data_IF_284336711419
#
_entry.id   IF_284336711419
#
_cell.length_a   1.000
_cell.length_b   1.000
_cell.length_c   1.000
_cell.angle_alpha   90.00
_cell.angle_beta   90.00
_cell.angle_gamma   90.00
#
_symmetry.space_group_name_H-M   'P 1'
#
loop_
_entity.id
_entity.type
_entity.pdbx_description
1 polymer ?
#
# COMPACT_ATOMS: atom_id res chain seq x y z
N UNK A 1 59.32 -58.09 8.19
CA UNK A 1 60.18 -57.29 8.45
C UNK A 1 59.20 -56.43 8.80
N UNK A 2 59.00 -55.44 10.19
CA UNK A 2 57.80 -54.98 11.10
C UNK A 2 58.18 -53.50 10.57
N UNK A 3 57.27 -52.40 10.38
CA UNK A 3 56.77 -51.63 10.85
C UNK A 3 55.59 -50.95 11.07
N UNK A 4 55.87 -50.56 12.62
CA UNK A 4 54.51 -50.13 13.55
C UNK A 4 54.54 -47.96 13.01
N UNK A 5 53.52 -47.50 12.70
CA UNK A 5 52.95 -46.40 12.73
C UNK A 5 51.87 -46.49 13.57
N UNK A 6 52.02 -45.61 14.25
CA UNK A 6 51.00 -45.03 15.22
C UNK A 6 50.12 -43.81 14.76
N UNK A 7 49.49 -43.78 15.13
CA UNK A 7 47.93 -42.81 14.97
C UNK A 7 48.29 -41.44 16.31
N UNK A 8 48.52 -40.66 15.40
CA UNK A 8 48.55 -39.52 16.26
C UNK A 8 47.63 -38.58 15.61
N UNK A 9 45.76 -38.72 15.65
CA UNK A 9 45.55 -37.15 15.20
C UNK A 9 43.83 -37.44 16.02
N UNK A 10 43.76 -37.64 17.14
CA UNK A 10 42.53 -36.68 17.74
C UNK A 10 42.00 -36.22 18.58
N UNK A 11 43.08 -35.26 19.04
CA UNK A 11 42.90 -34.68 19.85
C UNK A 11 43.06 -32.57 19.96
N UNK A 12 43.22 -32.63 18.61
CA UNK A 12 42.91 -31.04 17.64
C UNK A 12 41.90 -30.75 17.41
N UNK A 13 40.81 -31.71 17.04
CA UNK A 13 39.67 -31.57 16.17
C UNK A 13 38.35 -31.08 16.95
N UNK A 14 38.77 -31.13 18.46
CA UNK A 14 37.85 -31.09 19.37
C UNK A 14 38.03 -29.66 20.27
N UNK A 15 39.30 -28.58 19.96
CA UNK A 15 39.25 -27.81 20.52
C UNK A 15 38.69 -26.55 19.63
N UNK A 16 38.62 -27.01 18.19
CA UNK A 16 38.00 -26.39 17.32
C UNK A 16 36.64 -26.07 17.24
N UNK A 17 36.11 -27.23 17.30
CA UNK A 17 34.57 -27.23 17.73
C UNK A 17 33.88 -25.97 18.22
N UNK A 18 34.29 -26.15 19.43
CA UNK A 18 34.24 -25.28 20.90
C UNK A 18 34.47 -23.87 20.54
N UNK A 19 35.17 -23.11 19.97
CA UNK A 19 35.84 -21.92 20.03
C UNK A 19 34.66 -21.58 18.84
N UNK A 20 34.14 -22.40 17.65
CA UNK A 20 33.28 -21.88 16.74
C UNK A 20 31.93 -21.44 17.60
N UNK A 21 31.61 -22.53 17.66
CA UNK A 21 29.79 -22.07 18.73
C UNK A 21 29.58 -20.86 19.70
N UNK A 22 31.52 -20.92 20.69
CA UNK A 22 30.86 -19.61 21.26
C UNK A 22 30.88 -18.15 20.51
N UNK A 23 32.01 -18.51 19.51
CA UNK A 23 31.60 -17.11 18.51
C UNK A 23 30.38 -16.46 18.05
N UNK A 24 29.63 -17.99 17.12
CA UNK A 24 27.96 -18.42 17.21
C UNK A 24 27.04 -17.30 17.89
N UNK A 25 26.98 -17.84 19.13
CA UNK A 25 26.63 -17.43 20.48
C UNK A 25 26.18 -15.88 20.41
N UNK A 26 27.46 -15.30 20.70
CA UNK A 26 27.49 -14.13 20.66
C UNK A 26 27.05 -12.97 19.54
N UNK A 27 27.23 -13.37 18.40
CA UNK A 27 26.92 -13.06 17.06
C UNK A 27 25.59 -12.58 16.91
N UNK A 28 24.06 -13.35 18.05
CA UNK A 28 23.52 -13.47 17.67
C UNK A 28 22.53 -12.46 18.94
N UNK A 29 23.49 -11.98 19.48
CA UNK A 29 22.99 -11.19 20.76
C UNK A 29 23.47 -9.15 20.24
N UNK A 30 24.47 -9.24 19.23
CA UNK A 30 24.13 -7.91 18.68
C UNK A 30 22.71 -7.44 18.06
N UNK A 31 22.25 -6.34 18.40
CA UNK A 31 21.27 -5.76 18.03
C UNK A 31 21.61 -5.11 16.22
N UNK A 32 20.87 -5.10 15.68
CA UNK A 32 20.81 -4.91 13.77
C UNK A 32 21.43 -3.23 14.00
N UNK A 33 22.26 -3.62 13.29
CA UNK A 33 23.33 -1.96 12.98
C UNK A 33 22.58 -0.98 13.01
N UNK A 34 21.21 -0.69 12.94
CA UNK A 34 20.56 0.59 12.54
C UNK A 34 19.96 0.65 13.63
N UNK A 35 19.54 0.55 14.74
CA UNK A 35 18.70 0.95 16.09
C UNK A 35 19.87 1.91 16.51
N UNK A 36 18.87 3.18 16.52
CA UNK A 36 19.05 4.28 17.62
C UNK A 36 19.07 4.09 18.89
N UNK A 37 20.81 3.80 19.58
CA UNK A 37 20.60 3.36 21.06
C UNK A 37 19.71 4.31 22.10
N UNK A 38 19.34 4.00 23.53
CA UNK A 38 18.61 5.27 24.44
C UNK A 38 19.41 6.08 24.40
N UNK A 39 20.94 5.94 24.81
CA UNK A 39 21.86 7.39 24.59
C UNK A 39 21.52 8.18 23.48
N UNK A 40 21.77 7.24 22.39
CA UNK A 40 21.65 8.16 20.80
C UNK A 40 20.48 9.23 21.06
N UNK A 41 19.64 8.86 21.24
CA UNK A 41 18.08 9.35 21.03
C UNK A 41 17.79 10.18 22.38
N UNK A 42 18.66 10.37 23.29
CA UNK A 42 18.34 11.21 24.69
C UNK A 42 19.84 12.70 24.01
N UNK A 43 21.13 12.15 23.64
CA UNK A 43 21.65 13.01 22.78
C UNK A 43 20.78 13.87 21.70
N UNK A 44 20.59 12.88 21.12
CA UNK A 44 19.71 13.63 19.42
C UNK A 44 18.58 15.11 20.07
N UNK A 45 18.27 14.51 21.20
CA UNK A 45 16.90 15.64 21.92
C UNK A 45 17.28 16.83 22.89
N UNK A 46 18.41 16.39 23.21
CA UNK A 46 19.35 17.50 23.94
C UNK A 46 19.81 18.45 23.14
N UNK A 47 20.49 17.88 21.75
CA UNK A 47 21.21 18.54 20.76
C UNK A 47 19.94 19.05 19.89
N UNK A 48 19.15 18.63 19.90
CA UNK A 48 17.91 19.36 19.01
C UNK A 48 16.82 20.57 19.90
N UNK A 49 17.09 20.57 21.16
CA UNK A 49 15.66 20.83 21.84
C UNK A 49 16.97 21.92 23.27
N UNK A 50 17.55 21.41 23.51
CA UNK A 50 17.94 22.12 25.01
C UNK A 50 18.88 23.44 24.25
N UNK A 51 18.54 24.62 24.34
CA UNK A 51 19.08 25.91 23.66
C UNK A 51 19.95 26.35 24.69
N UNK A 52 19.73 26.24 26.23
CA UNK A 52 20.42 27.28 27.32
C UNK A 52 21.73 26.02 26.98
N UNK A 53 21.75 24.85 26.91
CA UNK A 53 23.06 23.86 27.01
C UNK A 53 23.13 23.57 28.40
N UNK A 54 22.24 23.39 29.27
CA UNK A 54 21.92 23.20 30.26
C UNK A 54 22.14 21.57 30.22
N UNK A 55 21.95 20.92 29.63
CA UNK A 55 21.66 19.00 29.61
C UNK A 55 20.12 18.63 30.07
N UNK A 56 19.70 19.30 30.29
CA UNK A 56 17.87 19.30 30.10
C UNK A 56 17.08 20.00 29.07
N UNK A 57 15.64 19.46 28.94
CA UNK A 57 14.70 20.44 28.11
C UNK A 57 13.63 21.12 28.97
N UNK A 58 13.89 22.55 29.39
CA UNK A 58 12.53 22.99 29.66
C UNK A 58 11.45 23.00 29.00
N UNK A 59 10.27 23.34 29.53
CA UNK A 59 8.66 23.37 29.24
C UNK A 59 8.58 24.62 27.72
N UNK A 60 9.64 25.39 27.51
CA UNK A 60 9.54 26.75 26.46
C UNK A 60 10.80 26.01 25.40
N UNK A 61 11.53 25.28 25.92
CA UNK A 61 12.16 24.66 24.88
C UNK A 61 11.90 23.38 24.35
N UNK A 62 11.00 22.93 25.30
CA UNK A 62 10.35 21.16 24.45
C UNK A 62 9.68 21.70 23.05
N UNK A 63 9.59 20.70 22.06
CA UNK A 63 8.75 21.09 20.53
C UNK A 63 8.27 19.50 20.13
N UNK A 64 7.11 19.87 19.01
CA UNK A 64 6.07 18.71 18.75
C UNK A 64 5.60 17.60 19.76
N UNK A 65 6.00 16.52 20.16
CA UNK A 65 5.27 15.67 20.74
C UNK A 65 6.06 15.62 22.39
N UNK A 66 7.60 16.22 22.45
CA UNK A 66 7.62 16.09 23.95
C UNK A 66 7.01 17.19 24.41
N UNK A 67 6.64 18.15 24.06
CA UNK A 67 5.98 19.54 24.26
C UNK A 67 4.23 19.55 24.78
N UNK A 68 3.62 18.35 23.56
CA UNK A 68 2.43 18.07 24.10
C UNK A 68 2.59 16.81 25.13
N UNK A 69 3.07 16.38 25.41
CA UNK A 69 3.38 15.31 26.76
C UNK A 69 4.27 15.77 27.98
N UNK A 70 4.88 16.82 27.72
CA UNK A 70 5.65 17.54 29.17
C UNK A 70 5.32 17.22 30.21
N UNK A 71 3.83 17.35 30.72
CA UNK A 71 3.48 17.08 32.03
C UNK A 71 3.87 15.50 32.62
N UNK A 72 3.44 14.78 31.19
CA UNK A 72 3.83 13.14 31.87
C UNK A 72 5.11 12.80 31.99
N UNK A 73 5.91 13.31 31.25
CA UNK A 73 7.20 13.28 31.39
C UNK A 73 7.63 13.93 32.16
N UNK A 74 7.93 14.72 32.70
CA UNK A 74 8.02 15.47 34.14
C UNK A 74 7.28 14.96 34.95
N UNK A 75 8.12 13.65 35.87
CA UNK A 75 7.67 12.93 36.60
C UNK A 75 7.79 13.54 38.02
N UNK A 76 8.98 14.76 38.57
CA UNK A 76 9.07 15.30 39.50
C UNK A 76 8.77 16.79 39.38
N UNK A 77 7.98 17.09 38.54
CA UNK A 77 7.26 18.39 38.22
C UNK A 77 8.12 19.06 38.79
N UNK A 78 9.50 19.36 37.88
CA UNK A 78 10.17 20.18 38.40
C UNK A 78 10.04 21.15 37.24
N UNK A 79 9.59 21.35 36.17
CA UNK A 79 9.52 22.01 34.93
C UNK A 79 10.46 21.71 33.75
N UNK A 80 11.44 20.80 33.93
CA UNK A 80 12.55 20.52 33.17
C UNK A 80 12.03 18.79 32.75
N UNK A 81 12.84 18.38 31.50
CA UNK A 81 13.28 17.07 31.45
C UNK A 81 14.44 16.23 31.73
N UNK A 82 15.06 15.95 32.63
CA UNK A 82 16.06 15.48 32.91
C UNK A 82 16.73 14.51 32.64
N UNK A 83 17.82 14.24 32.19
CA UNK A 83 18.67 12.75 31.58
C UNK A 83 17.66 11.56 31.97
N UNK A 84 17.19 11.25 33.35
CA UNK A 84 16.67 9.98 33.48
C UNK A 84 15.20 10.18 32.96
N UNK A 85 14.54 11.49 32.97
CA UNK A 85 13.00 11.69 32.34
C UNK A 85 13.12 10.98 31.11
N UNK A 86 14.28 11.82 30.49
CA UNK A 86 14.58 11.37 29.17
C UNK A 86 14.59 10.06 28.56
N UNK A 87 15.31 9.56 29.58
CA UNK A 87 15.63 7.90 29.51
C UNK A 87 14.42 6.83 29.54
N UNK A 88 13.39 7.50 30.66
CA UNK A 88 12.65 7.18 30.73
C UNK A 88 11.52 7.10 29.84
N UNK A 89 11.27 8.19 29.05
CA UNK A 89 10.80 8.40 27.86
C UNK A 89 11.52 7.55 26.66
N UNK A 90 12.65 7.25 26.48
CA UNK A 90 13.23 6.37 25.60
C UNK A 90 12.97 5.18 25.54
N UNK A 91 12.63 4.57 26.77
CA UNK A 91 12.31 3.30 26.88
C UNK A 91 10.94 3.11 26.63
N UNK A 92 10.04 4.19 27.26
CA UNK A 92 8.85 3.98 26.70
C UNK A 92 8.60 4.04 25.43
N UNK A 93 8.87 5.03 24.66
CA UNK A 93 9.12 5.06 22.89
C UNK A 93 9.45 3.46 22.17
N UNK A 94 10.59 2.65 23.27
CA UNK A 94 11.25 2.04 22.33
C UNK A 94 10.37 0.50 22.59
N UNK A 95 9.54 0.21 24.00
CA UNK A 95 8.36 -0.43 24.08
C UNK A 95 7.07 -0.33 23.59
N UNK A 96 7.08 1.05 22.58
CA UNK A 96 6.18 1.02 21.91
C UNK A 96 5.92 1.62 20.72
N UNK A 97 7.38 0.66 19.96
CA UNK A 97 7.55 0.57 18.82
C UNK A 97 7.90 2.71 18.13
N UNK A 98 7.91 3.44 19.21
CA UNK A 98 7.19 4.45 18.41
C UNK A 98 9.22 5.09 18.39
N UNK A 99 9.63 5.27 17.23
CA UNK A 99 10.89 5.64 17.07
C UNK A 99 12.14 4.01 16.72
N UNK A 100 11.69 3.18 16.60
CA UNK A 100 11.65 2.27 15.33
C UNK A 100 11.59 3.05 14.24
N UNK A 101 12.83 3.54 13.50
CA UNK A 101 13.21 3.76 11.87
C UNK A 101 12.07 2.42 11.71
N UNK A 102 10.69 2.80 11.50
CA UNK A 102 10.15 1.15 10.60
C UNK A 102 10.83 2.01 9.38
N UNK A 103 12.07 1.49 9.48
CA UNK A 103 12.68 0.77 8.30
C UNK A 103 11.03 0.15 7.61
N UNK A 104 10.81 0.36 6.37
CA UNK A 104 9.40 0.12 5.67
C UNK A 104 9.90 -0.88 5.92
N UNK A 105 8.94 -1.86 6.84
CA UNK A 105 8.83 -3.21 7.29
C UNK A 105 9.28 -3.76 5.88
N UNK A 106 10.64 -4.75 6.51
CA UNK A 106 10.90 -5.03 4.95
C UNK A 106 10.13 -6.38 4.84
N UNK A 107 9.06 -6.09 4.35
CA UNK A 107 7.90 -6.94 3.48
C UNK A 107 8.77 -7.31 2.64
N UNK A 108 9.66 -8.81 3.02
CA UNK A 108 10.06 -9.37 2.39
C UNK A 108 9.63 -9.37 0.86
N UNK A 109 9.79 -8.36 0.06
CA UNK A 109 9.23 -8.63 -0.84
C UNK A 109 9.01 -10.05 -1.72
N UNK A 110 8.21 -10.51 -2.12
CA UNK A 110 8.41 -12.22 -2.53
C UNK A 110 9.26 -12.63 -3.74
N UNK A 111 10.24 -13.02 -3.47
CA UNK A 111 11.17 -13.12 -4.83
C UNK A 111 10.06 -14.19 -6.14
N UNK A 112 11.04 -13.38 -6.92
CA UNK A 112 10.61 -14.19 -8.27
C UNK A 112 10.17 -15.73 -8.08
N UNK A 113 11.46 -16.20 -7.53
CA UNK A 113 11.33 -17.50 -7.24
C UNK A 113 10.10 -17.98 -6.16
N UNK A 114 10.03 -17.09 -5.28
CA UNK A 114 8.55 -17.62 -4.14
C UNK A 114 7.31 -17.16 -4.74
N UNK A 115 7.03 -16.58 -5.66
CA UNK A 115 6.66 -16.24 -7.00
C UNK A 115 5.85 -17.76 -7.77
N UNK A 116 6.74 -17.98 -8.29
CA UNK A 116 6.63 -19.18 -9.14
C UNK A 116 6.41 -20.49 -8.45
N UNK A 117 7.28 -20.68 -7.38
CA UNK A 117 6.40 -21.93 -6.52
C UNK A 117 5.13 -21.70 -5.68
N UNK A 118 4.41 -20.25 -6.33
CA UNK A 118 3.17 -20.26 -5.81
C UNK A 118 1.85 -20.42 -7.03
N UNK A 119 2.35 -20.42 -8.09
CA UNK A 119 1.44 -20.48 -9.21
C UNK A 119 0.94 -21.80 -9.45
N UNK A 120 -0.77 -21.87 -9.34
CA UNK A 120 -1.53 -23.01 -9.78
C UNK A 120 -0.92 -23.83 -11.09
N UNK A 121 -1.33 -24.60 -10.93
CA UNK A 121 -1.77 -25.89 -12.08
C UNK A 121 -2.14 -24.95 -13.03
N UNK A 122 -2.28 -25.11 -14.69
CA UNK A 122 -3.32 -24.32 -15.83
C UNK A 122 -2.68 -22.39 -15.65
N UNK A 123 -1.49 -21.97 -15.13
CA UNK A 123 -1.66 -20.58 -14.72
C UNK A 123 -0.42 -20.63 -15.50
N UNK A 124 -0.27 -19.72 -16.11
CA UNK A 124 1.20 -19.22 -16.43
C UNK A 124 1.79 -17.83 -15.63
N UNK A 125 2.21 -17.56 -15.66
CA UNK A 125 2.98 -16.19 -14.79
C UNK A 125 4.28 -15.71 -15.62
N UNK A 126 4.10 -14.44 -15.79
CA UNK A 126 5.47 -13.75 -16.66
C UNK A 126 5.79 -12.71 -15.84
N UNK A 127 6.84 -12.52 -14.44
CA UNK A 127 7.04 -11.83 -13.31
C UNK A 127 7.88 -10.43 -14.33
N UNK A 128 7.66 -9.48 -13.20
CA UNK A 128 8.47 -8.39 -13.40
C UNK A 128 8.07 -7.90 -14.73
N UNK A 129 7.45 -7.61 -15.45
CA UNK A 129 7.54 -6.88 -17.01
C UNK A 129 7.24 -5.19 -16.25
N UNK A 130 8.22 -4.70 -17.44
CA UNK A 130 8.13 -2.98 -17.51
C UNK A 130 7.33 -2.63 -18.31
N UNK A 131 5.90 -1.98 -17.62
CA UNK A 131 5.32 -0.98 -18.38
C UNK A 131 6.08 -0.05 -19.02
N UNK A 132 6.84 0.64 -17.87
CA UNK A 132 7.80 1.70 -18.54
C UNK A 132 9.18 1.27 -18.18
N UNK A 133 9.95 2.00 -18.80
CA UNK A 133 11.43 1.98 -18.97
C UNK A 133 12.04 3.36 -17.58
N UNK A 134 12.94 2.69 -16.70
CA UNK A 134 13.57 4.11 -16.30
C UNK A 134 13.40 4.07 -14.76
N UNK A 135 12.66 3.38 -14.22
CA UNK A 135 12.00 3.34 -12.79
C UNK A 135 11.91 1.51 -12.53
N UNK A 136 12.31 0.82 -11.57
CA UNK A 136 12.20 -0.20 -10.55
C UNK A 136 10.56 -0.13 -10.68
N UNK A 137 9.96 0.92 -9.92
CA UNK A 137 8.77 0.51 -9.88
C UNK A 137 7.76 0.19 -10.82
N UNK A 138 8.13 0.89 -11.96
CA UNK A 138 7.03 0.50 -12.98
C UNK A 138 7.27 -0.79 -14.16
N UNK A 139 6.92 -1.96 -12.62
CA UNK A 139 6.62 -3.13 -12.91
C UNK A 139 5.29 -4.08 -12.65
N UNK A 140 5.10 -4.62 -13.09
CA UNK A 140 4.14 -5.78 -13.50
C UNK A 140 4.35 -6.83 -13.51
N UNK A 141 3.84 -7.83 -12.44
CA UNK A 141 3.52 -9.64 -12.60
C UNK A 141 2.32 -9.84 -14.14
N UNK A 142 2.01 -10.86 -14.69
CA UNK A 142 1.27 -10.97 -15.57
C UNK A 142 0.82 -12.59 -14.96
N UNK A 143 -0.43 -12.83 -15.03
CA UNK A 143 -1.06 -14.43 -14.92
C UNK A 143 -1.97 -14.73 -15.78
N UNK A 144 -1.87 -15.99 -16.52
CA UNK A 144 -3.03 -16.18 -17.10
C UNK A 144 -3.21 -17.79 -17.40
N UNK A 145 -4.53 -17.99 -17.90
CA UNK A 145 -4.38 -19.44 -18.22
C UNK A 145 -3.54 -19.70 -19.23
N UNK A 146 -2.64 -21.20 -18.84
CA UNK A 146 -1.65 -21.62 -19.60
C UNK A 146 -2.06 -21.96 -21.11
N UNK A 147 -3.23 -22.08 -21.20
CA UNK A 147 -3.90 -22.72 -22.68
C UNK A 147 -4.42 -21.50 -23.26
N UNK A 148 -4.15 -21.24 -24.80
CA UNK A 148 -4.90 -20.16 -25.20
C UNK A 148 -5.95 -20.31 -25.87
N UNK A 149 -6.99 -19.48 -25.16
CA UNK A 149 -8.74 -19.93 -25.77
C UNK A 149 -8.56 -18.86 -26.90
N UNK A 150 -9.77 -19.99 -27.81
CA UNK A 150 -9.75 -19.30 -28.98
C UNK A 150 -10.86 -18.02 -28.90
N UNK A 151 -11.15 -17.69 -28.02
CA UNK A 151 -11.71 -16.15 -27.92
C UNK A 151 -10.75 -14.90 -26.93
N UNK A 152 -11.11 -14.11 -27.13
CA UNK A 152 -10.04 -13.01 -26.36
C UNK A 152 -11.02 -13.05 -24.92
N UNK A 153 -9.70 -12.66 -24.15
CA UNK A 153 -10.04 -12.95 -22.47
C UNK A 153 -10.40 -11.11 -21.77
N UNK A 154 -11.45 -11.31 -20.30
CA UNK A 154 -11.06 -10.53 -19.82
C UNK A 154 -9.93 -10.22 -19.70
N UNK A 155 -9.20 -9.12 -18.96
CA UNK A 155 -8.79 -8.53 -17.92
C UNK A 155 -8.72 -8.18 -16.96
N UNK A 156 -7.81 -8.32 -15.69
CA UNK A 156 -8.03 -7.80 -14.28
C UNK A 156 -7.03 -6.94 -13.84
N UNK A 157 -6.67 -5.99 -13.18
CA UNK A 157 -5.91 -4.99 -12.42
C UNK A 157 -6.10 -5.55 -10.86
N UNK A 158 -4.81 -5.56 -10.33
CA UNK A 158 -4.70 -5.56 -9.20
C UNK A 158 -3.93 -4.69 -8.66
N UNK A 159 -4.78 -3.43 -7.70
CA UNK A 159 -3.71 -2.39 -7.78
C UNK A 159 -3.48 -2.11 -5.76
N UNK A 160 -2.28 -2.52 -5.50
CA UNK A 160 -2.01 -2.38 -3.70
C UNK A 160 -2.06 -1.44 -3.32
N UNK A 161 -2.81 -1.59 -1.75
CA UNK A 161 -2.39 -0.25 -0.95
C UNK A 161 -1.47 0.11 -0.15
N UNK A 162 -2.01 0.87 0.88
CA UNK A 162 -0.49 1.37 1.45
C UNK A 162 0.11 2.51 1.95
N UNK A 163 -0.98 3.41 1.94
CA UNK A 163 -0.93 5.24 1.88
C UNK A 163 -0.12 5.85 0.84
N UNK A 164 -0.06 4.98 -0.81
CA UNK A 164 0.49 5.41 -1.37
C UNK A 164 2.47 5.85 -1.09
N UNK A 165 2.90 5.33 -0.01
CA UNK A 165 3.80 5.00 0.55
C UNK A 165 4.59 3.80 1.05
N UNK A 166 3.54 2.96 0.41
CA UNK A 166 4.18 1.38 0.77
C UNK A 166 3.26 0.54 -0.21
N UNK A 167 3.81 -0.71 -0.07
CA UNK A 167 2.87 -2.03 -0.80
C UNK A 167 4.25 -2.39 -2.00
N UNK A 168 3.41 -3.30 -2.02
CA UNK A 168 4.09 -4.45 -3.60
C UNK A 168 3.15 -5.09 -4.22
N UNK A 169 3.48 -5.28 -5.57
CA UNK A 169 2.64 -6.28 -6.71
C UNK A 169 2.33 -7.43 -5.85
N UNK A 170 3.14 -8.07 -4.92
CA UNK A 170 3.48 -9.40 -4.37
C UNK A 170 2.93 -9.56 -3.43
N UNK A 171 2.42 -8.54 -2.80
CA UNK A 171 1.23 -8.68 -1.56
C UNK A 171 0.31 -9.75 -1.47
N UNK A 172 -0.04 -10.24 -0.70
CA UNK A 172 -0.74 -11.68 -0.69
C UNK A 172 -2.29 -11.61 -1.28
N UNK A 173 -2.78 -10.45 -0.73
CA UNK A 173 -3.98 -9.37 -0.82
C UNK A 173 -4.35 -9.60 -2.15
N UNK A 174 -3.49 -8.93 -2.87
CA UNK A 174 -3.50 -8.98 -4.53
C UNK A 174 -2.53 -9.86 -5.47
N UNK A 175 -1.75 -10.64 -5.03
CA UNK A 175 -0.72 -11.93 -5.82
C UNK A 175 -2.38 -12.92 -5.94
N UNK A 176 -2.96 -13.15 -4.67
CA UNK A 176 -3.53 -14.56 -4.40
C UNK A 176 -4.65 -14.30 -5.34
N UNK A 177 -5.45 -13.61 -5.22
CA UNK A 177 -6.78 -13.04 -5.99
C UNK A 177 -6.47 -13.29 -7.56
N UNK A 178 -5.29 -12.44 -7.74
CA UNK A 178 -4.62 -12.30 -9.34
C UNK A 178 -4.61 -14.02 -9.99
N UNK A 179 -4.04 -14.41 -9.47
CA UNK A 179 -3.11 -16.01 -9.55
C UNK A 179 -4.94 -16.72 -9.36
N UNK A 180 -5.57 -16.34 -8.84
CA UNK A 180 -7.34 -17.51 -8.45
C UNK A 180 -7.86 -16.88 -9.69
N UNK A 181 -8.06 -15.75 -10.21
CA UNK A 181 -8.59 -14.98 -11.20
C UNK A 181 -8.37 -15.94 -12.54
N UNK A 182 -7.20 -16.27 -12.68
CA UNK A 182 -5.94 -16.44 -13.91
C UNK A 182 -6.59 -18.24 -14.16
N UNK A 183 -6.80 -19.15 -12.79
CA UNK A 183 -7.55 -20.32 -13.50
C UNK A 183 -8.70 -20.27 -13.81
N UNK A 184 -9.38 -18.84 -13.54
CA UNK A 184 -11.26 -18.49 -14.24
C UNK A 184 -11.16 -17.94 -15.28
N UNK A 185 -10.11 -17.93 -16.36
CA UNK A 185 -10.03 -17.48 -17.41
C UNK A 185 -9.80 -15.99 -17.67
N UNK A 186 -9.62 -15.64 -16.67
CA UNK A 186 -9.10 -14.19 -17.10
C UNK A 186 -7.41 -13.49 -17.02
N UNK A 187 -6.88 -12.55 -17.98
CA UNK A 187 -5.40 -12.74 -17.94
C UNK A 187 -5.71 -11.39 -16.91
N UNK A 188 -4.39 -11.40 -15.83
CA UNK A 188 -4.67 -10.66 -14.77
C UNK A 188 -3.32 -9.87 -14.57
N UNK A 189 -3.14 -8.87 -13.93
CA UNK A 189 -1.82 -8.11 -13.57
C UNK A 189 -1.72 -7.66 -12.10
N UNK A 190 -0.72 -7.75 -11.26
CA UNK A 190 -0.64 -6.90 -10.62
C UNK A 190 0.48 -6.27 -10.42
N UNK A 191 0.17 -4.64 -10.33
CA UNK A 191 1.12 -3.23 -10.65
C UNK A 191 1.50 -3.05 -9.38
N UNK A 192 3.38 -2.67 -9.80
CA UNK A 192 3.53 -1.51 -8.74
C UNK A 192 3.69 -0.56 -9.23
N UNK A 193 3.63 0.72 -8.61
CA UNK A 193 3.63 2.24 -9.29
C UNK A 193 4.54 3.19 -7.99
N UNK A 194 4.97 4.18 -8.53
CA UNK A 194 6.17 5.25 -7.40
C UNK A 194 5.45 5.36 -6.52
N UNK A 195 5.83 4.91 -5.13
CA UNK A 195 5.61 5.08 -3.72
C UNK A 195 5.72 6.73 -3.55
N UNK A 196 5.35 7.44 -2.65
CA UNK A 196 5.49 9.04 -2.13
C UNK A 196 6.48 8.59 -0.98
N UNK A 197 7.90 9.38 -2.28
CA UNK A 197 9.31 9.47 -1.78
C UNK A 197 10.27 9.07 -2.93
N UNK A 198 9.52 8.74 -4.02
CA UNK A 198 10.02 9.14 -5.38
C UNK A 198 8.98 9.38 -6.39
N UNK A 199 7.66 9.66 -6.08
CA UNK A 199 6.77 10.29 -7.09
C UNK A 199 6.89 11.48 -6.36
N UNK A 200 6.53 12.25 -6.65
CA UNK A 200 6.60 14.18 -6.68
C UNK A 200 5.16 14.24 -5.81
N UNK A 201 4.51 13.37 -5.91
CA UNK A 201 2.68 13.15 -5.57
C UNK A 201 1.74 12.32 -5.98
N UNK A 202 0.82 12.16 -5.37
CA UNK A 202 -0.41 11.41 -5.47
C UNK A 202 -0.33 11.22 -7.12
N UNK A 203 -0.79 11.94 -7.98
CA UNK A 203 -0.57 12.50 -9.33
C UNK A 203 0.28 11.39 -10.15
N UNK A 204 1.45 11.41 -10.02
CA UNK A 204 2.28 10.40 -10.19
C UNK A 204 2.00 8.90 -9.94
N UNK A 205 1.55 8.32 -8.68
CA UNK A 205 1.06 7.30 -8.78
C UNK A 205 -0.57 6.88 -9.17
N UNK A 206 -1.08 8.14 -9.45
CA UNK A 206 -1.99 7.81 -11.07
C UNK A 206 -1.41 7.62 -12.30
N UNK A 207 -0.73 8.25 -12.79
CA UNK A 207 -0.67 8.19 -13.88
C UNK A 207 0.56 7.31 -14.36
N UNK A 208 1.10 6.33 -13.06
CA UNK A 208 1.60 5.16 -13.50
C UNK A 208 0.67 3.95 -13.56
N UNK A 209 -0.43 3.71 -12.71
CA UNK A 209 -1.39 3.10 -12.72
C UNK A 209 -2.35 2.94 -14.12
N UNK A 210 -2.24 4.42 -15.03
CA UNK A 210 -2.64 4.55 -16.03
C UNK A 210 -2.34 3.91 -17.39
N UNK A 211 -0.43 4.31 -17.00
CA UNK A 211 0.67 4.03 -17.79
C UNK A 211 0.55 2.44 -18.01
N UNK A 212 0.79 1.74 -17.03
CA UNK A 212 -0.34 0.16 -16.40
C UNK A 212 -1.08 -0.47 -17.41
N UNK A 213 -2.19 0.73 -17.11
CA UNK A 213 -3.49 -0.34 -18.13
C UNK A 213 -3.18 0.64 -19.63
N UNK A 214 -2.90 0.89 -20.11
CA UNK A 214 -2.31 1.50 -21.59
C UNK A 214 -1.54 0.33 -21.98
N UNK A 215 -0.23 -0.42 -21.16
CA UNK A 215 0.12 -0.91 -21.64
C UNK A 215 -0.21 -1.94 -21.45
N UNK A 216 -1.25 -2.86 -20.61
CA UNK A 216 -1.78 -4.08 -20.68
C UNK A 216 -2.99 -3.68 -22.17
N UNK A 217 -2.99 -2.88 -22.61
CA UNK A 217 -4.11 -2.77 -23.50
C UNK A 217 -3.55 -3.05 -24.92
N UNK A 218 -2.63 -1.88 -25.04
CA UNK A 218 -1.54 -2.47 -25.81
C UNK A 218 -0.81 -3.80 -26.32
N UNK A 219 -0.63 -4.56 -25.55
CA UNK A 219 0.04 -6.08 -25.86
C UNK A 219 -1.53 -6.92 -25.65
N UNK A 220 -2.93 -6.65 -25.72
CA UNK A 220 -3.44 -7.24 -25.73
C UNK A 220 -3.53 -8.24 -26.75
N UNK A 221 -3.31 -7.97 -28.09
CA UNK A 221 -3.60 -9.52 -28.76
C UNK A 221 -2.46 -10.27 -28.50
N UNK A 222 -0.90 -9.91 -27.78
CA UNK A 222 -0.47 -10.55 -27.62
C UNK A 222 -0.75 -11.78 -26.63
N UNK A 223 -1.50 -11.17 -25.95
CA UNK A 223 -1.71 -12.14 -24.48
C UNK A 223 -3.49 -12.47 -24.63
N UNK A 224 -3.97 -12.35 -25.81
CA UNK A 224 -5.05 -12.88 -26.07
C UNK A 224 -6.20 -12.19 -25.08
N UNK A 225 -6.34 -11.40 -25.05
CA UNK A 225 -6.89 -10.15 -23.81
C UNK A 225 -8.22 -9.24 -24.69
N UNK A 226 -9.12 -9.00 -23.99
CA UNK A 226 -10.37 -8.17 -25.01
C UNK A 226 -10.15 -7.12 -24.37
N UNK A 227 -9.67 -5.90 -25.39
CA UNK A 227 -9.45 -4.58 -24.93
C UNK A 227 -10.35 -4.01 -24.28
N UNK A 228 -12.06 -4.64 -24.21
CA UNK A 228 -13.05 -3.67 -24.18
C UNK A 228 -13.63 -4.62 -22.76
N UNK A 229 -12.99 -5.31 -22.29
CA UNK A 229 -12.83 -6.22 -21.33
C UNK A 229 -12.40 -5.87 -20.04
N UNK A 230 -11.98 -4.90 -19.62
CA UNK A 230 -10.63 -4.38 -18.53
C UNK A 230 -11.39 -4.12 -16.91
N UNK A 231 -11.36 -5.00 -16.22
CA UNK A 231 -11.63 -4.70 -14.35
C UNK A 231 -10.43 -4.48 -13.85
N UNK A 232 -10.49 -3.48 -12.76
CA UNK A 232 -9.40 -3.93 -11.69
C UNK A 232 -10.26 -3.44 -10.32
N UNK A 233 -9.38 -3.89 -9.08
CA UNK A 233 -9.56 -4.51 -7.79
C UNK A 233 -8.24 -3.70 -7.02
N UNK A 234 -9.12 -2.99 -6.08
CA UNK A 234 -7.76 -2.53 -5.34
C UNK A 234 -8.72 -1.71 -3.79
N UNK A 235 -7.43 -1.91 -3.01
CA UNK A 235 -7.90 -1.35 -1.36
C UNK A 235 -7.09 -0.06 -0.89
N UNK A 236 -7.91 0.86 -0.13
CA UNK A 236 -7.25 2.30 0.89
C UNK A 236 -6.51 2.68 -0.73
N UNK A 237 -5.48 2.76 -0.62
CA UNK A 237 -4.85 3.83 -1.46
C UNK A 237 -4.84 3.15 -3.04
N UNK A 238 -4.94 1.71 -3.22
CA UNK A 238 -5.23 1.19 -4.41
C UNK A 238 -6.63 1.15 -4.98
N UNK A 239 -7.70 1.43 -4.18
CA UNK A 239 -9.09 1.71 -4.64
C UNK A 239 -9.57 3.02 -4.83
N UNK A 240 -8.73 3.94 -4.24
CA UNK A 240 -8.53 5.27 -5.09
C UNK A 240 -8.03 5.24 -6.51
N UNK A 241 -6.79 4.29 -6.67
CA UNK A 241 -6.23 4.63 -8.11
C UNK A 241 -7.37 3.50 -8.70
N UNK A 242 -8.14 2.33 -8.06
CA UNK A 242 -8.83 2.07 -9.50
C UNK A 242 -9.96 2.75 -9.70
N UNK A 243 -10.43 3.39 -8.86
CA UNK A 243 -11.33 4.44 -8.92
C UNK A 243 -11.63 5.36 -9.68
N UNK A 244 -10.02 6.20 -9.49
CA UNK A 244 -9.74 6.60 -10.84
C UNK A 244 -9.52 6.54 -12.27
N UNK A 245 -9.00 5.37 -12.40
CA UNK A 245 -8.89 4.25 -13.91
C UNK A 245 -10.45 3.94 -14.39
N UNK A 246 -11.78 4.00 -13.17
CA UNK A 246 -12.83 3.61 -14.00
C UNK A 246 -13.60 4.86 -14.50
N UNK A 247 -13.14 6.17 -13.68
CA UNK A 247 -13.53 7.53 -13.39
C UNK A 247 -13.18 8.38 -14.60
N UNK A 248 -11.90 8.75 -14.28
CA UNK A 248 -11.11 9.95 -14.51
C UNK A 248 -10.94 9.72 -16.26
N UNK A 249 -11.32 10.53 -17.22
CA UNK A 249 -11.15 10.52 -18.58
C UNK A 249 -10.02 10.84 -18.71
N UNK A 250 -9.40 10.53 -19.88
CA UNK A 250 -8.11 10.69 -20.76
C UNK A 250 -7.61 12.20 -20.90
N UNK A 251 -8.72 12.95 -21.45
CA UNK A 251 -8.72 14.42 -21.46
C UNK A 251 -8.43 15.37 -20.26
N UNK A 252 -8.50 14.37 -18.34
CA UNK A 252 -8.29 15.25 -17.38
C UNK A 252 -6.74 15.54 -17.41
N UNK A 253 -6.00 15.40 -17.74
CA UNK A 253 -4.48 15.80 -17.68
C UNK A 253 -3.87 14.88 -16.66
N UNK A 254 -3.92 13.93 -16.27
CA UNK A 254 -3.79 12.44 -15.40
C UNK A 254 -3.14 11.48 -15.88
N UNK A 255 -2.97 11.35 -17.12
CA UNK A 255 -1.94 10.34 -18.30
C UNK A 255 -0.27 10.26 -17.96
N UNK A 256 0.09 10.92 -17.39
CA UNK A 256 1.49 11.58 -17.28
C UNK A 256 1.99 11.67 -18.86
N UNK A 257 3.81 10.99 -18.59
CA UNK A 257 3.93 11.42 -19.47
C UNK A 257 4.74 9.76 -20.40
N UNK A 258 3.81 8.60 -19.71
CA UNK A 258 4.25 7.44 -20.09
C UNK A 258 3.69 6.61 -21.45
N UNK A 259 4.39 5.61 -21.96
CA UNK A 259 4.16 5.51 -23.63
C UNK A 259 2.51 4.98 -23.55
N UNK A 260 2.04 4.43 -25.10
CA UNK A 260 0.83 4.03 -25.24
C UNK A 260 -0.25 4.92 -24.91
N UNK A 261 -0.08 6.11 -25.30
CA UNK A 261 -0.78 7.52 -25.32
C UNK A 261 -2.16 7.30 -25.87
N UNK A 262 -2.04 6.45 -26.81
CA UNK A 262 -3.00 6.38 -28.09
C UNK A 262 -3.97 5.76 -27.44
N UNK A 263 -3.66 4.60 -26.22
CA UNK A 263 -4.51 3.50 -25.75
C UNK A 263 -5.30 4.33 -24.58
N UNK A 264 -6.71 3.76 -24.44
CA UNK A 264 -7.94 4.12 -23.37
C UNK A 264 -7.15 3.62 -21.95
N UNK A 265 -6.70 4.19 -20.71
CA UNK A 265 -6.30 3.69 -19.48
C UNK A 265 -7.69 3.54 -18.91
N UNK A 266 -8.91 3.93 -19.17
CA UNK A 266 -10.06 3.63 -18.38
C UNK A 266 -10.42 1.49 -18.40
N UNK A 267 -11.19 1.28 -17.39
CA UNK A 267 -11.80 0.04 -16.93
C UNK A 267 -12.92 0.01 -17.13
N UNK A 268 -13.52 -1.24 -17.57
CA UNK A 268 -14.94 -1.16 -17.45
C UNK A 268 -15.98 -1.98 -16.11
N UNK A 269 -15.43 -2.19 -15.47
CA UNK A 269 -15.70 -2.86 -14.16
C UNK A 269 -14.57 -2.20 -12.96
N UNK A 270 -15.19 -2.20 -11.79
CA UNK A 270 -14.58 -1.34 -10.61
C UNK A 270 -14.47 -1.96 -9.05
N UNK A 271 -13.86 -2.82 -8.72
CA UNK A 271 -14.15 -3.45 -6.90
C UNK A 271 -13.64 -2.54 -6.42
N UNK A 272 -13.76 -1.38 -5.26
CA UNK A 272 -12.77 -0.98 -4.05
C UNK A 272 -13.47 -1.11 -2.82
N UNK A 273 -12.43 -0.59 -2.11
CA UNK A 273 -12.38 -1.43 -0.56
C UNK A 273 -11.30 -0.34 0.02
N UNK A 274 -12.65 0.44 0.98
CA UNK A 274 -12.23 1.21 1.83
C UNK A 274 -11.75 2.51 1.50
N UNK A 275 -12.10 3.01 0.39
CA UNK A 275 -12.06 3.92 -1.07
C UNK A 275 -11.74 5.57 -0.47
N UNK A 276 -10.59 6.28 -0.30
CA UNK A 276 -10.48 7.58 -0.37
C UNK A 276 -10.53 7.73 -2.01
N UNK A 277 -12.00 8.49 -1.57
CA UNK A 277 -12.70 9.54 -2.48
C UNK A 277 -12.95 10.55 -2.76
N UNK A 278 -12.16 11.54 -1.82
CA UNK A 278 -12.16 12.79 -1.89
C UNK A 278 -10.99 13.44 -1.02
N UNK A 279 -10.02 14.14 -1.81
CA UNK A 279 -9.32 14.67 -0.72
C UNK A 279 -9.76 16.21 -0.41
N UNK A 280 -10.49 16.82 -0.79
CA UNK A 280 -11.78 18.06 -0.36
C UNK A 280 -12.19 17.99 0.89
N UNK A 281 -12.24 16.57 1.39
CA UNK A 281 -12.58 16.16 2.86
C UNK A 281 -11.77 15.38 3.85
N UNK A 282 -11.75 15.73 5.26
CA UNK A 282 -10.48 15.22 5.76
C UNK A 282 -10.90 13.21 5.57
N UNK A 283 -9.68 12.70 5.50
CA UNK A 283 -9.28 11.45 5.23
C UNK A 283 -9.92 10.39 6.26
N UNK A 284 -9.89 10.88 7.69
CA UNK A 284 -10.49 9.63 8.63
C UNK A 284 -10.65 10.86 10.15
N UNK A 285 -11.68 9.79 10.40
CA UNK A 285 -12.44 11.02 11.72
C UNK A 285 -11.34 11.43 12.72
N UNK A 286 -10.09 10.83 12.77
CA UNK A 286 -9.24 11.41 13.28
C UNK A 286 -8.93 12.76 12.78
N UNK A 287 -8.57 13.04 12.15
CA UNK A 287 -7.99 13.95 10.66
C UNK A 287 -9.50 14.72 10.91
N UNK A 288 -10.76 14.77 10.97
CA UNK A 288 -11.48 15.13 11.08
C UNK A 288 -12.05 16.33 12.45
N UNK A 289 -11.43 15.25 13.57
CA UNK A 289 -11.46 15.91 14.55
C UNK A 289 -10.26 17.24 14.67
N UNK A 290 -9.38 16.56 14.25
CA UNK A 290 -8.17 17.60 14.27
C UNK A 290 -8.18 18.85 13.68
N UNK A 291 -9.39 18.67 12.75
CA UNK A 291 -9.37 20.05 11.52
C UNK A 291 -10.37 20.76 12.62
N UNK A 292 -11.49 19.99 13.37
CA UNK A 292 -12.76 20.95 13.96
C UNK A 292 -11.53 21.60 15.20
N UNK A 293 -10.61 20.75 15.74
CA UNK A 293 -9.89 21.60 16.55
C UNK A 293 -9.55 22.97 16.34
N UNK A 294 -8.85 22.72 15.26
CA UNK A 294 -7.96 23.54 14.51
C UNK A 294 -8.50 24.95 13.88
N UNK A 295 -9.84 25.00 13.84
CA UNK A 295 -10.57 26.28 13.47
C UNK A 295 -10.33 27.18 14.85
N UNK A 296 -10.05 26.64 15.93
CA UNK A 296 -9.66 27.70 17.06
C UNK A 296 -8.11 27.73 17.56
N UNK A 297 -7.27 27.34 16.47
CA UNK A 297 -5.84 27.64 16.49
C UNK A 297 -5.48 27.72 14.98
N UNK A 298 -4.66 28.77 15.08
CA UNK A 298 -3.71 28.94 13.19
C UNK A 298 -2.43 27.56 13.38
N UNK A 299 -2.81 27.07 12.18
CA UNK A 299 -1.23 26.42 11.63
C UNK A 299 -1.27 25.19 12.29
N UNK A 300 -1.65 23.83 11.62
CA UNK A 300 -0.77 22.90 11.63
C UNK A 300 -0.47 22.05 10.54
N UNK A 301 0.54 21.60 9.83
CA UNK A 301 0.35 21.08 8.44
C UNK A 301 -0.23 19.36 8.78
N UNK A 302 -0.99 19.32 7.90
CA UNK A 302 -1.86 18.11 7.58
C UNK A 302 -0.97 17.32 6.92
N UNK A 303 -1.03 15.75 6.81
CA UNK A 303 -0.03 15.12 5.84
C UNK A 303 -0.48 15.39 4.30
N UNK A 304 -1.32 16.24 3.57
CA UNK A 304 -2.22 16.26 2.96
C UNK A 304 -2.17 17.75 2.71
N UNK A 305 -0.97 18.87 3.03
CA UNK A 305 -1.43 20.26 2.45
C UNK A 305 -0.87 20.42 1.33
N UNK A 306 -1.54 19.92 0.21
CA UNK A 306 -1.70 20.38 -1.06
C UNK A 306 -2.88 21.68 -1.40
N UNK A 307 -2.47 22.41 -2.66
CA UNK A 307 -3.33 23.20 -3.02
C UNK A 307 -5.10 22.50 -3.07
N UNK A 308 -5.75 23.30 -3.02
CA UNK A 308 -7.23 22.39 -3.37
C UNK A 308 -7.79 22.27 -5.10
N UNK A 309 -6.37 22.81 -6.21
CA UNK A 309 -7.20 22.22 -7.48
C UNK A 309 -6.44 21.16 -7.59
N UNK A 310 -5.23 20.89 -6.81
CA UNK A 310 -4.75 19.32 -6.65
C UNK A 310 -5.61 18.25 -5.94
N UNK A 311 -5.86 18.72 -4.84
CA UNK A 311 -6.72 17.93 -4.13
C UNK A 311 -7.94 17.53 -4.91
N UNK A 312 -8.44 18.54 -5.98
CA UNK A 312 -9.43 18.17 -6.25
C UNK A 312 -9.55 17.14 -7.64
N UNK A 313 -8.48 17.76 -8.10
CA UNK A 313 -7.95 16.91 -9.70
C UNK A 313 -7.52 15.42 -9.23
N UNK A 314 -7.26 14.84 -8.01
CA UNK A 314 -6.74 13.67 -7.34
C UNK A 314 -8.10 12.98 -7.00
N UNK A 315 -8.84 14.10 -6.82
CA UNK A 315 -9.96 12.55 -6.36
C UNK A 315 -11.29 12.10 -6.86
N UNK A 316 -11.49 11.13 -6.88
CA UNK A 316 -12.38 9.95 -7.71
C UNK A 316 -13.81 10.70 -7.87
N UNK A 317 -14.29 11.45 -7.23
CA UNK A 317 -15.73 12.43 -6.88
C UNK A 317 -15.90 13.60 -7.65
N UNK A 318 -14.56 13.89 -8.58
CA UNK A 318 -14.31 15.22 -9.44
C UNK A 318 -15.16 14.57 -10.62
N UNK A 319 -15.13 13.62 -10.64
CA UNK A 319 -15.07 12.71 -12.10
C UNK A 319 -16.32 11.86 -12.61
N UNK A 320 -17.00 11.79 -11.45
CA UNK A 320 -18.26 11.26 -11.53
C UNK A 320 -19.04 11.68 -12.53
N UNK A 321 -19.94 11.22 -13.24
CA UNK A 321 -20.71 11.33 -14.43
C UNK A 321 -21.33 10.14 -14.42
N UNK A 322 -22.81 9.94 -15.54
CA UNK A 322 -23.94 9.17 -15.78
C UNK A 322 -23.50 8.06 -16.33
N UNK A 323 -21.81 8.25 -17.24
CA UNK A 323 -21.15 6.65 -17.99
C UNK A 323 -20.02 6.37 -17.25
N UNK A 324 -20.26 6.24 -15.62
CA UNK A 324 -19.71 5.66 -14.97
C UNK A 324 -19.81 4.08 -14.72
N UNK A 325 -18.67 3.24 -14.97
CA UNK A 325 -18.57 2.14 -15.36
C UNK A 325 -19.00 1.30 -14.03
N UNK A 326 -19.97 0.14 -14.12
CA UNK A 326 -20.33 -0.41 -12.65
C UNK A 326 -19.41 -0.82 -11.60
N UNK A 327 -19.34 -0.28 -10.25
CA UNK A 327 -18.80 -0.53 -9.34
C UNK A 327 -19.25 -0.90 -8.32
N UNK A 328 -18.48 -2.10 -7.34
CA UNK A 328 -18.81 -2.64 -6.15
C UNK A 328 -17.81 -2.27 -5.26
N UNK A 329 -18.26 -1.64 -4.14
CA UNK A 329 -17.59 -1.07 -3.35
C UNK A 329 -17.97 -1.66 -1.66
N UNK A 330 -16.50 -1.96 -0.60
CA UNK A 330 -16.82 -2.36 0.43
C UNK A 330 -16.27 -0.82 1.66
N UNK A 331 -16.96 -0.97 2.76
CA UNK A 331 -16.24 -0.21 3.67
C UNK A 331 -17.15 -0.65 5.00
N UNK A 332 -16.33 -0.34 6.08
CA UNK A 332 -16.52 -1.08 7.41
C UNK A 332 -17.02 0.28 8.15
N UNK A 333 -17.92 0.37 9.28
CA UNK A 333 -18.48 2.00 9.75
C UNK A 333 -16.86 2.33 10.69
N UNK A 334 -16.40 1.72 11.25
CA UNK A 334 -15.71 1.77 12.39
C UNK A 334 -14.05 1.86 11.83
N UNK A 335 -13.56 1.92 10.39
CA UNK A 335 -12.08 2.38 9.40
C UNK A 335 -11.79 4.00 9.97
N UNK A 336 -10.74 3.71 11.01
CA UNK A 336 -10.25 4.66 11.56
C UNK A 336 -8.89 5.53 10.68
N UNK A 337 -8.56 4.45 9.49
CA UNK A 337 -7.39 4.90 8.80
C UNK A 337 -8.30 5.97 7.30
N UNK A 338 -9.57 5.01 6.82
CA UNK A 338 -9.98 5.80 5.77
C UNK A 338 -11.54 5.74 5.98
N UNK A 339 -11.72 7.24 6.70
CA UNK A 339 -13.61 7.15 7.20
C UNK A 339 -14.67 6.90 6.18
N UNK A 340 -15.39 5.73 6.71
CA UNK A 340 -16.81 4.87 5.74
C UNK A 340 -17.20 5.82 4.77
N UNK A 341 -17.30 7.46 5.61
CA UNK A 341 -17.72 8.98 4.87
C UNK A 341 -17.17 9.05 3.45
N UNK A 342 -16.30 8.66 2.77
CA UNK A 342 -15.47 8.94 2.31
C UNK A 342 -16.23 7.89 1.02
N UNK A 343 -16.28 6.65 1.11
CA UNK A 343 -16.84 5.48 0.38
C UNK A 343 -18.64 5.64 0.37
N UNK A 344 -19.64 6.81 1.31
CA UNK A 344 -20.54 7.40 1.19
C UNK A 344 -20.56 8.26 0.46
N UNK A 345 -19.87 9.70 0.18
CA UNK A 345 -19.80 10.32 -0.72
C UNK A 345 -19.47 10.33 -2.17
N UNK A 346 -18.71 9.07 -2.56
CA UNK A 346 -18.40 8.62 -3.79
C UNK A 346 -19.38 7.60 -4.72
N UNK A 347 -20.47 7.12 -3.31
CA UNK A 347 -21.67 5.84 -3.41
C UNK A 347 -22.57 6.99 -3.97
N UNK A 348 -22.67 8.42 -3.27
CA UNK A 348 -23.90 9.78 -3.21
C UNK A 348 -23.66 10.48 -4.72
N UNK A 349 -22.43 10.42 -4.62
CA UNK A 349 -22.42 11.01 -6.40
C UNK A 349 -22.60 10.29 -7.36
N UNK A 350 -22.00 8.78 -7.46
CA UNK A 350 -22.46 7.97 -8.34
C UNK A 350 -24.26 7.91 -8.85
N UNK A 351 -24.62 7.94 -7.50
CA UNK A 351 -26.32 7.44 -7.77
C UNK A 351 -26.93 9.15 -8.08
N UNK A 352 -26.31 10.15 -7.63
CA UNK A 352 -26.40 11.71 -8.02
C UNK A 352 -26.14 11.77 -9.49
N UNK A 353 -25.70 11.23 -10.36
CA UNK A 353 -24.77 11.27 -11.49
C UNK A 353 -26.09 10.37 -12.49
N UNK A 354 -26.83 9.14 -11.58
CA UNK A 354 -27.45 8.93 -12.58
C UNK A 354 -26.48 7.70 -13.38
N UNK A 355 -25.43 6.93 -12.50
CA UNK A 355 -24.76 5.96 -12.81
C UNK A 355 -25.28 4.60 -12.12
N UNK A 356 -25.35 3.71 -13.86
CA UNK A 356 -26.53 2.54 -13.70
C UNK A 356 -26.14 1.43 -12.86
N UNK A 357 -25.05 1.00 -12.39
CA UNK A 357 -24.78 0.13 -11.73
C UNK A 357 -23.84 -0.11 -10.74
N UNK A 358 -23.74 0.56 -9.42
CA UNK A 358 -23.50 0.95 -8.45
C UNK A 358 -24.07 0.06 -7.05
N UNK A 359 -23.07 -1.37 -6.57
CA UNK A 359 -23.03 -1.77 -5.65
C UNK A 359 -22.51 -1.86 -4.54
N UNK A 360 -22.97 -0.94 -3.16
CA UNK A 360 -22.24 -1.24 -1.83
C UNK A 360 -22.49 -1.73 -0.50
N UNK A 361 -21.29 -2.52 -0.28
CA UNK A 361 -21.47 -3.14 0.76
C UNK A 361 -20.88 -2.38 2.31
N UNK A 362 -21.63 -1.80 2.90
CA UNK A 362 -21.11 -1.32 3.73
C UNK A 362 -21.45 -1.96 5.24
N UNK A 363 -20.05 -2.52 5.83
CA UNK A 363 -20.52 -3.38 7.17
C UNK A 363 -20.00 -2.95 8.12
N UNK A 364 -20.65 -3.34 9.59
CA UNK A 364 -20.84 -3.00 10.83
C UNK A 364 -20.44 -3.90 12.05
N UNK A 365 -19.20 -4.75 11.25
CA UNK A 365 -18.82 -5.98 12.34
C UNK A 365 -17.46 -5.83 13.12
N UNK A 366 -16.84 -4.31 13.16
CA UNK A 366 -15.47 -4.12 13.62
C UNK A 366 -14.08 -4.48 12.99
N UNK A 367 -14.56 -5.12 11.61
CA UNK A 367 -13.15 -5.39 10.78
C UNK A 367 -12.58 -4.10 10.21
N UNK A 368 -13.25 -3.11 10.24
CA UNK A 368 -12.41 -1.42 10.21
C UNK A 368 -11.50 -1.52 9.04
N UNK A 369 -10.60 -0.95 8.91
CA UNK A 369 -9.78 -0.91 7.41
C UNK A 369 -9.69 -1.93 6.71
N UNK A 370 -9.39 -3.18 7.62
CA UNK A 370 -9.12 -4.57 7.02
C UNK A 370 -10.86 -5.21 6.20
N UNK A 371 -11.43 -4.52 5.94
CA UNK A 371 -12.91 -5.02 5.58
C UNK A 371 -12.99 -6.10 4.69
N UNK A 372 -12.34 -6.02 3.62
CA UNK A 372 -11.80 -7.18 2.31
C UNK A 372 -11.63 -8.46 3.02
N UNK A 373 -10.65 -8.26 3.08
CA UNK A 373 -9.65 -9.20 3.61
C UNK A 373 -10.29 -10.27 5.28
N UNK A 374 -10.75 -9.74 5.98
CA UNK A 374 -11.50 -10.28 7.16
C UNK A 374 -12.44 -10.50 6.84
N UNK A 375 -13.28 -10.43 6.01
CA UNK A 375 -14.58 -10.73 5.56
C UNK A 375 -13.88 -11.53 3.95
N UNK A 376 -13.58 -11.88 3.55
CA UNK A 376 -12.65 -12.57 2.93
C UNK A 376 -13.95 -14.01 1.98
N UNK A 377 -14.45 -14.70 2.94
CA UNK A 377 -15.55 -15.30 2.97
C UNK A 377 -17.00 -14.95 2.27
N UNK A 378 -16.94 -13.79 2.53
CA UNK A 378 -18.37 -13.13 1.91
C UNK A 378 -17.83 -11.96 0.36
N UNK A 379 -17.00 -11.41 0.81
CA UNK A 379 -16.23 -10.32 -0.60
C UNK A 379 -15.65 -10.94 -1.10
N UNK A 380 -15.27 -12.23 -1.28
CA UNK A 380 -14.01 -12.90 -2.29
C UNK A 380 -15.48 -13.26 -3.31
N UNK A 381 -16.76 -13.52 -3.17
CA UNK A 381 -17.84 -14.21 -4.00
C UNK A 381 -18.21 -13.36 -4.58
N UNK A 382 -18.53 -12.49 -4.09
CA UNK A 382 -19.07 -10.86 -3.88
C UNK A 382 -18.26 -10.34 -5.39
N UNK A 383 -16.96 -9.84 -4.83
CA UNK A 383 -15.98 -9.75 -6.05
C UNK A 383 -16.10 -10.81 -7.44
N UNK A 384 -15.93 -12.05 -7.34
CA UNK A 384 -15.94 -12.69 -8.02
C UNK A 384 -17.57 -12.30 -9.26
N UNK A 385 -18.34 -12.65 -8.67
CA UNK A 385 -19.48 -12.48 -9.48
C UNK A 385 -19.49 -11.33 -9.77
N UNK A 386 -19.44 -10.19 -9.16
CA UNK A 386 -19.09 -9.33 -9.61
C UNK A 386 -18.78 -8.77 -11.09
N UNK A 387 -17.43 -8.96 -11.28
CA UNK A 387 -16.67 -9.23 -12.56
C UNK A 387 -16.67 -10.57 -13.64
N UNK A 388 -17.49 -11.49 -13.51
CA UNK A 388 -18.02 -12.53 -14.18
C UNK A 388 -19.33 -11.65 -14.81
N UNK A 389 -19.91 -11.05 -14.19
CA UNK A 389 -21.27 -10.42 -14.62
C UNK A 389 -21.02 -9.23 -15.37
N UNK A 390 -20.26 -8.65 -15.28
CA UNK A 390 -19.83 -7.57 -15.84
C UNK A 390 -18.59 -7.86 -17.02
N UNK A 391 -17.97 -8.66 -16.95
CA UNK A 391 -16.82 -8.88 -18.01
C UNK A 391 -17.09 -9.97 -18.95
N UNK A 392 -17.66 -11.32 -18.17
CA UNK A 392 -17.83 -12.49 -19.13
C UNK A 392 -19.21 -12.53 -19.57
N UNK A 393 -19.98 -11.83 -19.54
CA UNK A 393 -21.66 -11.99 -19.83
C UNK A 393 -21.89 -10.70 -20.36
N UNK A 394 -20.65 -9.62 -21.36
CA UNK A 394 -21.70 -8.97 -22.19
C UNK A 394 -21.45 -10.03 -23.60
N UNK A 395 -22.46 -10.39 -23.94
CA UNK A 395 -22.48 -10.86 -25.53
C UNK A 395 -22.10 -9.27 -26.28
N UNK A 396 -21.22 -9.89 -27.23
CA UNK A 396 -21.18 -8.88 -28.42
C UNK A 396 -22.34 -8.34 -28.85
N UNK A 397 -23.15 -7.10 -28.66
CA UNK A 397 -24.37 -6.75 -29.15
C UNK A 397 -23.97 -5.46 -29.83
N UNK A 398 -23.79 -5.36 -30.90
CA UNK A 398 -23.20 -4.27 -31.78
C UNK A 398 -21.89 -3.23 -32.09
N UNK A 399 -21.86 -4.86 -32.92
CA UNK A 399 -21.09 -3.74 -34.50
C UNK A 399 -21.84 -2.76 -35.25
#
# INVERSE_FOLDING_TARGET
MNDRLFPLTSAVLLAICFTVTLQAQDAARQPPANTITKEQRITNWLRSQDKNGDGKIAHDEATGLMKSNFTRNDTNKDKVLDRDELGKLADRLARSGYGRNRQPRNQQTMTTEQLLKRVPQGVTVIPDIAYRQGNEAWQLDLAMPETKGSEPRPALLFVHGGGWRNGDKRAQAFLGPCLEFATKGYVCVTVNYRLLGEAKGIADCIADVKCATRWLRAHATEYNIDPARFGAYGNSAGAHLVSILGLCPNTAGMEGDGPYQEYSSRVQAVVASATPASFMIPMSDRARAAQQQQQNKQQRRSSFNMPAEVKKKISPVTYVNADAPPFLLFHEVSDGTVGVYQSDKLVEALKAAGAKDVTYKRYEDGSGHGVFGKNIDKTGPLRESFFDRVLKNKKTSDQ
#
